data_IF_139767090115
#
_entry.id   IF_139767090115
#
_cell.length_a   1.000
_cell.length_b   1.000
_cell.length_c   1.000
_cell.angle_alpha   90.00
_cell.angle_beta   90.00
_cell.angle_gamma   90.00
#
_symmetry.space_group_name_H-M   'P 1'
#
loop_
_entity.id
_entity.type
_entity.pdbx_description
1 polymer ?
#
# COMPACT_ATOMS: atom_id res chain seq x y z
N UNK A 1 -10.81 19.84 0.75
CA UNK A 1 -10.28 19.47 0.73
C UNK A 1 -9.85 18.45 1.05
N UNK A 2 -9.80 17.61 0.63
CA UNK A 2 -9.80 16.96 0.62
C UNK A 2 -8.79 16.16 1.07
N UNK A 3 -8.36 15.89 2.30
CA UNK A 3 -7.85 15.42 2.57
C UNK A 3 -7.28 14.50 2.27
N UNK A 4 -7.40 13.32 1.77
CA UNK A 4 -6.81 12.31 1.70
C UNK A 4 -5.16 12.24 1.02
N UNK A 5 -4.66 11.12 1.07
CA UNK A 5 -3.24 11.01 0.56
C UNK A 5 -3.60 10.90 -0.77
N UNK A 6 -2.95 11.95 -1.34
CA UNK A 6 -3.03 12.36 -3.44
C UNK A 6 -2.96 10.73 -3.63
N UNK A 7 -3.74 10.23 -4.53
CA UNK A 7 -3.25 8.85 -5.57
C UNK A 7 -2.32 9.15 -6.33
N UNK A 8 -1.82 10.48 -6.84
CA UNK A 8 -0.48 10.39 -7.66
C UNK A 8 0.50 9.66 -6.91
N UNK A 9 0.50 9.94 -5.58
CA UNK A 9 2.32 9.78 -4.99
C UNK A 9 1.73 8.55 -4.97
N UNK A 10 0.48 7.77 -4.08
CA UNK A 10 0.23 6.14 -4.05
C UNK A 10 0.70 5.27 -5.88
N UNK A 11 0.19 5.73 -6.75
CA UNK A 11 0.60 5.23 -8.45
C UNK A 11 2.26 5.29 -8.07
N UNK A 12 2.98 5.83 -7.44
CA UNK A 12 4.63 5.78 -7.61
C UNK A 12 5.00 4.32 -6.84
N UNK A 13 4.26 3.73 -6.28
CA UNK A 13 4.52 2.24 -5.68
C UNK A 13 3.76 1.35 -6.30
N UNK A 14 3.12 1.55 -7.66
CA UNK A 14 2.85 0.31 -7.78
C UNK A 14 3.89 -0.47 -8.40
N UNK A 15 3.35 -1.83 -7.96
CA UNK A 15 4.97 -3.06 -7.88
C UNK A 15 5.67 -3.25 -7.38
N UNK A 16 5.58 -2.61 -6.08
CA UNK A 16 6.35 -2.68 -4.99
C UNK A 16 5.59 -2.81 -3.31
N UNK A 17 7.10 -3.38 -2.84
CA UNK A 17 5.56 -3.65 -1.60
C UNK A 17 6.18 -2.55 -0.63
N UNK A 18 4.89 -3.21 0.11
CA UNK A 18 4.70 -2.12 1.12
C UNK A 18 4.12 -2.30 2.13
N UNK A 19 4.45 -1.85 3.39
CA UNK A 19 3.22 -1.96 4.70
C UNK A 19 2.67 -0.98 4.51
N UNK A 20 1.25 -1.26 4.67
CA UNK A 20 0.01 -0.17 4.79
C UNK A 20 -0.59 -0.10 5.69
N UNK A 21 -0.26 0.89 6.56
CA UNK A 21 -1.07 1.07 8.27
C UNK A 21 -2.46 1.62 8.05
N UNK A 22 -3.74 0.89 8.25
CA UNK A 22 -4.67 1.86 8.35
C UNK A 22 -5.53 2.09 9.17
N UNK A 23 -6.17 3.05 9.50
CA UNK A 23 -7.01 3.68 10.87
C UNK A 23 -7.71 3.09 11.82
N UNK A 24 -8.73 2.07 10.35
CA UNK A 24 -9.38 1.09 11.23
C UNK A 24 -8.94 -0.13 11.87
N UNK A 25 -7.87 -0.33 11.98
CA UNK A 25 -7.43 -1.98 12.17
C UNK A 25 -5.59 -1.48 12.75
N UNK A 26 -5.62 -2.49 13.41
CA UNK A 26 -4.45 -2.97 13.94
C UNK A 26 -3.50 -3.62 12.78
N UNK A 27 -2.21 -3.26 12.87
CA UNK A 27 -1.27 -4.00 11.83
C UNK A 27 -1.86 -3.82 10.46
N UNK A 28 -2.77 -3.34 9.91
CA UNK A 28 -2.62 -3.32 8.32
C UNK A 28 -2.31 -3.96 7.58
N UNK A 29 -1.98 -3.70 6.06
CA UNK A 29 -1.86 -4.77 5.39
C UNK A 29 -0.22 -4.93 5.03
N UNK A 30 -0.27 -6.03 4.67
CA UNK A 30 1.70 -6.13 3.69
C UNK A 30 1.68 -6.68 2.61
N UNK A 31 1.86 -6.40 1.39
CA UNK A 31 1.69 -6.66 0.19
C UNK A 31 2.42 -5.38 -0.97
N UNK A 32 2.12 -6.51 -2.09
CA UNK A 32 2.26 -5.52 -3.36
C UNK A 32 1.06 -4.67 -3.72
N UNK A 33 1.26 -3.25 -4.09
CA UNK A 33 0.10 -2.37 -4.49
C UNK A 33 0.08 -3.06 -6.17
N UNK A 34 -0.69 -3.43 -6.36
CA UNK A 34 -1.11 -3.59 -8.21
C UNK A 34 -1.65 -2.71 -8.74
N UNK A 35 -2.53 -1.80 -8.42
CA UNK A 35 -3.55 -1.10 -8.92
C UNK A 35 -3.64 0.24 -8.12
N UNK A 36 -4.07 1.45 -8.70
CA UNK A 36 -4.44 2.52 -7.97
C UNK A 36 -5.72 3.12 -8.90
N UNK A 37 -6.72 3.33 -8.87
CA UNK A 37 -7.49 3.73 -9.38
C UNK A 37 -8.63 4.48 -8.80
N UNK A 38 -8.66 5.54 -9.12
CA UNK A 38 -9.70 6.83 -8.02
C UNK A 38 -8.57 6.63 -6.59
N UNK A 39 -9.13 6.48 -6.13
CA UNK A 39 -8.96 6.04 -4.30
C UNK A 39 -8.99 4.92 -3.90
N UNK A 40 -8.67 4.24 -4.53
CA UNK A 40 -8.97 2.60 -3.88
C UNK A 40 -7.54 1.94 -4.73
N UNK A 41 -7.15 1.40 -3.73
CA UNK A 41 -5.62 0.99 -4.01
C UNK A 41 -6.28 -0.87 -4.09
N UNK A 42 -5.43 -1.64 -4.87
CA UNK A 42 -5.34 -3.03 -5.31
C UNK A 42 -4.21 -3.49 -4.46
N UNK A 43 -4.12 -4.14 -3.72
CA UNK A 43 -3.31 -4.92 -3.03
C UNK A 43 -2.69 -6.66 -2.74
N UNK A 44 -1.93 -7.10 -3.30
CA UNK A 44 -1.80 -8.19 -3.75
C UNK A 44 -1.18 -8.89 -2.47
N UNK A 45 -1.56 -9.11 -1.50
CA UNK A 45 -1.26 -10.21 -0.03
C UNK A 45 -0.72 -11.61 -0.35
N UNK A 46 0.04 -12.17 0.76
CA UNK A 46 0.73 -13.40 0.27
C UNK A 46 -0.73 -14.25 -0.06
N UNK A 47 -1.47 -13.92 0.60
CA UNK A 47 -2.83 -15.12 0.04
C UNK A 47 -4.09 -14.46 -0.47
N UNK A 48 -4.01 -13.31 -0.68
CA UNK A 48 -5.08 -12.71 -0.86
C UNK A 48 -4.82 -11.73 -1.86
N UNK A 49 -6.04 -10.79 -2.32
CA UNK A 49 -6.29 -9.75 -2.76
C UNK A 49 -7.12 -8.80 -2.08
N UNK A 50 -6.22 -7.80 -1.80
CA UNK A 50 -7.53 -6.84 -0.61
C UNK A 50 -7.53 -5.38 -1.47
N UNK A 51 -8.47 -4.98 -1.66
CA UNK A 51 -9.10 -3.15 -2.39
C UNK A 51 -9.15 -2.11 -0.65
N UNK A 52 -8.22 -1.80 -0.87
CA UNK A 52 -8.35 -0.53 0.45
C UNK A 52 -8.95 0.79 -0.38
N UNK A 53 -9.77 1.20 0.47
CA UNK A 53 -9.80 3.07 0.76
C UNK A 53 -8.74 3.38 1.00
N UNK A 54 -8.58 4.33 0.14
CA UNK A 54 -7.31 5.46 0.06
C UNK A 54 -7.37 6.17 1.75
N UNK A 55 -8.63 6.51 2.01
CA UNK A 55 -8.95 7.35 2.90
C UNK A 55 -9.01 6.73 4.44
N UNK A 56 -8.17 5.42 4.31
CA UNK A 56 -8.22 4.58 5.86
C UNK A 56 -6.50 4.62 6.02
N UNK A 57 -5.97 4.98 4.56
CA UNK A 57 -4.31 4.32 4.92
C UNK A 57 -3.85 6.04 5.67
N UNK A 58 -3.13 5.32 6.59
CA UNK A 58 -2.64 5.99 7.33
C UNK A 58 -1.23 6.27 7.09
N UNK A 59 -0.35 5.46 6.63
CA UNK A 59 0.65 5.87 6.12
C UNK A 59 0.60 4.25 5.20
N UNK A 60 2.09 4.52 4.09
CA UNK A 60 2.66 3.39 4.01
C UNK A 60 4.31 3.27 3.94
N UNK A 61 4.86 2.12 4.02
CA UNK A 61 6.31 2.60 3.95
C UNK A 61 6.90 1.47 2.94
N UNK A 62 7.38 1.30 2.10
CA UNK A 62 8.25 0.93 0.73
C UNK A 62 9.02 -0.13 1.61
N UNK A 63 8.99 -1.86 1.76
CA UNK A 63 9.90 -2.74 2.00
C UNK A 63 10.74 -2.44 0.90
N UNK A 64 11.84 -2.47 1.57
CA UNK A 64 13.63 -2.38 0.37
C UNK A 64 13.59 -3.82 -0.39
N UNK A 65 13.56 -4.28 -1.50
CA UNK A 65 13.47 -5.54 -2.12
C UNK A 65 15.08 -6.03 -1.33
N UNK A 66 14.67 -7.24 -1.00
CA UNK A 66 15.85 -7.98 -0.44
C UNK A 66 16.76 -7.97 -1.07
N UNK A 67 18.06 -7.79 -0.90
CA UNK A 67 19.19 -8.41 -1.21
C UNK A 67 19.66 -8.85 -0.76
N UNK A 68 20.00 -9.40 -1.09
CA UNK A 68 20.52 -9.72 -0.29
C UNK A 68 21.69 -9.98 -0.17
N UNK A 69 21.80 -9.76 0.29
CA UNK A 69 22.42 -9.83 0.41
C UNK A 69 22.96 -9.46 1.13
N UNK A 70 23.13 -9.73 1.09
CA UNK A 70 23.37 -9.86 1.79
C UNK A 70 24.02 -9.77 1.79
N UNK A 71 23.88 -9.74 2.15
CA UNK A 71 24.42 -9.98 2.95
C UNK A 71 24.25 -10.05 2.52
#
# INVERSE_FOLDING_TARGET
MKSSMPTELLKEFTGQRCIITLFNEFGGSVGTITAVEGNWIRVQEKNAVRIINGDMIRDIKLVPAKNKKDN
#
